data_IF_937897489672
#
_entry.id   IF_937897489672
#
_cell.length_a   1.000
_cell.length_b   1.000
_cell.length_c   1.000
_cell.angle_alpha   90.00
_cell.angle_beta   90.00
_cell.angle_gamma   90.00
#
_symmetry.space_group_name_H-M   'P 1'
#
loop_
_entity.id
_entity.type
_entity.pdbx_description
1 polymer ?
#
# COMPACT_ATOMS: atom_id res chain seq x y z
N UNK A 1 -35.65 -51.16 -0.30
CA UNK A 1 -34.85 -51.26 0.22
C UNK A 1 -34.48 -49.84 -0.74
N UNK A 2 -34.22 -48.42 -0.19
CA UNK A 2 -33.75 -47.49 -1.03
C UNK A 2 -32.59 -47.23 -1.60
N UNK A 3 -33.12 -47.35 -3.02
CA UNK A 3 -31.05 -46.74 -3.55
C UNK A 3 -30.83 -45.03 -3.32
N UNK A 4 -29.42 -44.93 -2.58
CA UNK A 4 -29.31 -43.62 -2.68
C UNK A 4 -28.00 -43.42 -3.78
N UNK A 5 -28.70 -42.22 -4.55
CA UNK A 5 -27.72 -41.93 -5.89
C UNK A 5 -26.60 -40.80 -4.86
N UNK A 6 -25.55 -41.14 -5.40
CA UNK A 6 -24.08 -40.37 -5.29
C UNK A 6 -24.02 -39.80 -5.82
N UNK A 7 -23.54 -38.27 -5.10
CA UNK A 7 -23.59 -37.08 -5.85
C UNK A 7 -22.14 -36.88 -5.87
N UNK A 8 -21.37 -36.62 -7.51
CA UNK A 8 -19.57 -35.80 -6.53
C UNK A 8 -19.61 -35.19 -6.01
N UNK A 9 -18.73 -34.62 -4.83
CA UNK A 9 -18.20 -33.48 -4.09
C UNK A 9 -17.35 -32.89 -5.09
N UNK A 10 -16.75 -31.81 -5.46
CA UNK A 10 -15.98 -30.77 -5.95
C UNK A 10 -15.33 -30.55 -4.87
N UNK A 11 -14.21 -30.95 -4.14
CA UNK A 11 -13.81 -29.92 -3.21
C UNK A 11 -12.56 -28.90 -4.25
N UNK A 12 -12.79 -27.83 -3.81
CA UNK A 12 -12.11 -26.09 -4.33
C UNK A 12 -11.34 -26.59 -3.32
N UNK A 13 -10.08 -26.61 -3.86
CA UNK A 13 -8.56 -25.91 -3.20
C UNK A 13 -8.11 -24.16 -3.40
N UNK A 14 -8.78 -23.53 -2.46
CA UNK A 14 -7.66 -22.43 -2.18
C UNK A 14 -6.44 -22.59 -2.16
N UNK A 15 -6.15 -21.82 -3.13
CA UNK A 15 -4.44 -21.00 -3.19
C UNK A 15 -4.22 -20.12 -1.76
N UNK A 16 -3.33 -20.09 -0.95
CA UNK A 16 -3.28 -19.13 -0.14
C UNK A 16 -2.69 -18.27 -0.80
N UNK A 17 -3.10 -16.86 -0.95
CA UNK A 17 -2.80 -15.97 -1.15
C UNK A 17 -1.46 -15.15 -0.25
N UNK A 18 -0.57 -14.91 -0.83
CA UNK A 18 0.92 -14.74 0.29
C UNK A 18 1.18 -13.48 -0.10
N UNK A 19 0.39 -12.78 0.94
CA UNK A 19 0.87 -11.29 0.84
C UNK A 19 2.32 -11.28 1.08
N UNK A 20 2.95 -9.84 0.11
CA UNK A 20 4.11 -9.67 -0.08
C UNK A 20 4.39 -8.26 0.57
N UNK A 21 5.51 -8.40 1.17
CA UNK A 21 6.07 -7.29 2.38
C UNK A 21 7.07 -6.71 1.06
N UNK A 22 6.42 -5.39 0.62
CA UNK A 22 7.03 -4.57 -0.39
C UNK A 22 7.69 -3.07 0.46
N UNK A 23 8.90 -3.07 0.14
CA UNK A 23 10.32 -2.20 0.45
C UNK A 23 10.37 -0.73 -0.44
N UNK A 24 10.20 0.46 -0.82
CA UNK A 24 10.11 0.89 -1.63
C UNK A 24 10.56 2.44 -1.14
N UNK A 25 11.69 2.97 -2.29
CA UNK A 25 12.34 4.41 -1.98
C UNK A 25 11.31 5.02 -1.80
N UNK A 26 11.03 6.38 -0.76
CA UNK A 26 10.25 7.54 -1.20
C UNK A 26 11.02 8.54 -1.44
N UNK A 27 10.92 9.50 -2.34
CA UNK A 27 11.86 10.39 -2.80
C UNK A 27 11.18 11.68 -2.65
N UNK A 28 11.51 12.63 -1.59
CA UNK A 28 10.56 14.06 -1.36
C UNK A 28 11.96 14.69 -2.34
N UNK A 29 10.92 15.08 -3.83
CA UNK A 29 11.80 16.09 -3.95
C UNK A 29 10.78 17.85 -4.24
N UNK A 30 9.92 17.55 -3.79
CA UNK A 30 9.14 18.94 -3.08
C UNK A 30 9.54 19.90 -2.38
N UNK A 31 8.94 21.37 -2.03
CA UNK A 31 9.81 22.23 -1.29
C UNK A 31 9.01 22.27 0.38
N UNK A 32 8.56 21.25 0.58
CA UNK A 32 7.87 20.64 1.78
C UNK A 32 8.46 19.39 2.90
N UNK A 33 8.62 19.79 3.86
CA UNK A 33 8.72 18.44 4.39
C UNK A 33 7.50 17.62 4.54
N UNK A 34 7.47 16.07 4.22
CA UNK A 34 6.12 15.68 4.46
C UNK A 34 6.01 14.53 5.94
N UNK A 35 5.05 15.18 6.99
CA UNK A 35 4.94 14.67 8.00
C UNK A 35 4.68 13.35 7.93
N UNK A 36 3.46 13.09 7.16
CA UNK A 36 3.07 11.82 7.36
C UNK A 36 2.66 11.05 6.00
N UNK A 37 2.64 9.72 5.68
CA UNK A 37 2.89 8.57 4.70
C UNK A 37 1.75 7.86 4.87
N UNK A 38 0.47 7.57 4.09
CA UNK A 38 0.17 6.31 4.23
C UNK A 38 -0.27 5.92 2.69
N UNK A 39 -0.60 4.72 2.87
CA UNK A 39 -0.48 3.56 1.76
C UNK A 39 -2.09 3.02 1.99
N UNK A 40 -3.22 2.10 1.22
CA UNK A 40 -4.28 1.64 1.43
C UNK A 40 -4.46 0.67 0.17
N UNK A 41 -4.14 -0.10 0.17
CA UNK A 41 -4.81 -1.18 -1.49
C UNK A 41 -6.88 0.05 -1.64
N UNK A 42 -6.74 -0.07 -3.10
CA UNK A 42 -7.52 0.97 -3.20
C UNK A 42 -9.30 0.22 -2.82
N UNK A 43 -9.44 -1.07 -2.79
CA UNK A 43 -10.41 -1.86 -2.37
C UNK A 43 -11.04 -1.66 -0.99
N UNK A 44 -10.16 -1.05 -0.19
CA UNK A 44 -9.95 -0.82 1.25
C UNK A 44 -9.85 0.83 1.54
N UNK A 45 -11.12 1.51 1.32
CA UNK A 45 -10.64 3.18 1.65
C UNK A 45 -10.14 3.42 3.04
N UNK A 46 -10.02 2.56 3.96
CA UNK A 46 -9.02 2.83 5.37
C UNK A 46 -8.17 3.22 5.47
N UNK A 47 -7.30 4.07 6.02
CA UNK A 47 -5.92 4.41 5.56
C UNK A 47 -5.15 3.65 6.89
N UNK A 48 -4.19 2.94 6.76
CA UNK A 48 -3.72 2.37 7.96
C UNK A 48 -2.62 2.92 8.60
N UNK A 49 -1.97 2.47 9.19
CA UNK A 49 -0.31 3.29 10.19
C UNK A 49 0.21 4.17 9.38
N UNK A 50 1.02 5.12 9.95
CA UNK A 50 1.49 6.09 9.20
C UNK A 50 2.87 5.12 8.83
N UNK A 51 3.36 5.25 7.52
CA UNK A 51 4.59 4.40 7.05
C UNK A 51 6.32 5.08 7.70
N UNK A 52 5.62 6.50 7.59
CA UNK A 52 7.26 7.25 8.64
C UNK A 52 7.23 6.78 10.16
N UNK A 53 6.44 6.71 10.52
CA UNK A 53 6.63 6.43 11.89
C UNK A 53 6.50 7.92 12.85
N UNK A 54 7.69 7.58 13.52
CA UNK A 54 8.24 8.55 14.15
C UNK A 54 9.02 9.61 13.58
N UNK A 55 9.33 9.42 12.47
CA UNK A 55 10.42 10.34 11.39
C UNK A 55 9.09 10.96 10.45
N UNK A 56 10.28 12.32 9.53
CA UNK A 56 9.69 13.27 8.71
C UNK A 56 10.58 12.71 7.59
N UNK A 57 10.27 13.37 6.50
CA UNK A 57 10.57 13.23 5.34
C UNK A 57 11.10 14.96 4.90
N UNK A 58 12.31 15.41 5.09
CA UNK A 58 12.91 16.50 4.61
C UNK A 58 12.30 16.97 3.51
N UNK A 59 12.09 18.30 2.59
CA UNK A 59 12.50 18.54 1.63
C UNK A 59 14.44 17.76 0.89
N UNK A 60 14.28 17.38 -0.20
CA UNK A 60 15.65 16.78 -0.82
C UNK A 60 16.39 15.45 -0.74
N UNK A 61 15.21 15.08 0.24
CA UNK A 61 15.52 13.51 1.33
C UNK A 61 14.95 12.27 0.30
N UNK A 62 15.76 11.48 0.98
CA UNK A 62 15.12 9.84 0.45
C UNK A 62 14.82 8.85 1.42
N UNK A 63 13.53 8.54 1.76
CA UNK A 63 13.05 7.51 2.69
C UNK A 63 13.05 5.88 2.16
N UNK A 64 12.92 5.01 2.99
CA UNK A 64 12.46 4.02 2.71
C UNK A 64 11.27 3.33 3.64
N UNK A 65 10.12 3.15 2.85
CA UNK A 65 8.90 2.80 3.82
C UNK A 65 8.70 1.14 3.61
N UNK A 66 7.94 0.90 3.95
CA UNK A 66 7.58 -1.02 4.26
C UNK A 66 6.08 -1.14 4.26
N UNK A 67 5.35 -1.44 2.91
CA UNK A 67 4.04 -1.70 3.00
C UNK A 67 4.08 -3.59 3.62
N UNK A 68 3.63 -3.78 4.65
CA UNK A 68 3.26 -4.86 5.06
C UNK A 68 2.09 -5.42 5.99
N UNK A 69 1.04 -4.87 5.39
CA UNK A 69 -0.38 -5.30 5.52
C UNK A 69 -0.95 -6.65 5.05
N UNK A 70 -0.44 -7.52 4.64
CA UNK A 70 -0.86 -8.51 4.06
C UNK A 70 -1.87 -8.66 3.22
N UNK A 71 -1.70 -7.79 2.26
CA UNK A 71 -3.11 -7.62 1.12
C UNK A 71 -2.05 -8.33 0.11
N UNK A 72 -2.90 -8.44 -0.94
CA UNK A 72 -2.73 -9.20 -1.84
C UNK A 72 -3.09 -8.61 -3.11
N UNK A 73 -2.79 -7.19 -3.01
CA UNK A 73 -3.11 -6.04 -3.81
C UNK A 73 -2.01 -5.78 -4.59
N UNK A 74 -2.05 -5.07 -5.34
CA UNK A 74 -0.92 -4.16 -6.55
C UNK A 74 -1.26 -2.75 -6.52
N UNK A 75 -2.56 -2.13 -6.57
CA UNK A 75 -3.35 -1.28 -6.92
C UNK A 75 -3.57 -0.56 -5.21
N UNK A 76 -2.84 0.43 -5.27
CA UNK A 76 -2.76 1.11 -4.01
C UNK A 76 -3.05 2.66 -4.25
N UNK A 77 -3.44 3.24 -3.23
CA UNK A 77 -3.85 4.71 -3.08
C UNK A 77 -2.66 5.18 -2.00
N UNK A 78 -1.79 6.22 -1.93
CA UNK A 78 -1.17 7.01 -1.79
C UNK A 78 -1.82 8.25 -0.92
N UNK A 79 -1.28 8.46 0.58
CA UNK A 79 -1.83 10.04 0.56
C UNK A 79 -0.52 10.61 1.49
N UNK A 80 -0.48 11.77 1.20
CA UNK A 80 0.45 12.43 1.78
C UNK A 80 0.05 13.32 2.18
N UNK A 81 0.92 13.88 3.62
CA UNK A 81 0.39 15.04 4.37
C UNK A 81 1.56 15.86 4.87
N UNK A 82 1.95 17.18 4.24
CA UNK A 82 2.99 18.18 4.11
C UNK A 82 2.96 18.71 5.52
N UNK A 83 4.21 19.50 6.04
CA UNK A 83 4.48 20.42 6.76
C UNK A 83 3.25 21.72 7.31
N UNK A 84 2.63 22.52 5.90
CA UNK A 84 1.57 23.57 5.59
C UNK A 84 0.16 22.91 5.66
N UNK A 85 -0.26 21.51 5.80
CA UNK A 85 -1.45 20.47 6.50
C UNK A 85 -1.61 19.73 4.97
N UNK A 86 -0.98 20.72 3.94
CA UNK A 86 -1.84 20.00 2.75
C UNK A 86 -2.08 18.38 2.42
N UNK A 87 -2.71 17.65 1.94
CA UNK A 87 -3.46 16.51 1.60
C UNK A 87 -3.03 16.59 0.14
N UNK A 88 -2.14 15.52 -0.48
CA UNK A 88 -1.93 14.85 -1.60
C UNK A 88 -2.45 13.34 -1.77
N UNK A 89 -3.11 12.50 -2.63
CA UNK A 89 -3.45 11.97 -3.10
C UNK A 89 -2.72 11.30 -3.89
N UNK A 90 -2.53 10.12 -4.69
CA UNK A 90 -1.97 9.83 -5.97
C UNK A 90 -2.59 7.95 -5.80
N UNK A 91 -2.64 7.55 -6.81
CA UNK A 91 -3.02 5.81 -7.50
C UNK A 91 -1.22 5.50 -7.69
N UNK A 92 -0.74 4.07 -7.21
CA UNK A 92 0.13 3.65 -8.00
C UNK A 92 -0.06 2.21 -7.74
N UNK A 93 0.61 1.46 -9.10
CA UNK A 93 0.60 0.17 -9.07
C UNK A 93 1.95 -0.14 -7.91
N UNK A 94 1.87 -0.73 -6.90
CA UNK A 94 3.30 -1.11 -5.73
C UNK A 94 4.54 -2.17 -6.20
N UNK A 95 3.45 -2.91 -7.28
CA UNK A 95 4.15 -4.39 -7.48
C UNK A 95 5.31 -4.09 -8.26
N UNK A 96 5.03 -2.95 -9.10
CA UNK A 96 6.03 -2.74 -10.53
C UNK A 96 7.12 -1.47 -9.75
N UNK A 97 6.58 -0.71 -8.52
CA UNK A 97 7.26 0.00 -8.11
C UNK A 97 8.87 -0.04 -7.11
N UNK A 98 9.42 0.44 -7.95
CA UNK A 98 10.73 0.66 -6.90
C UNK A 98 11.00 1.91 -6.13
N UNK A 99 10.79 2.89 -6.60
CA UNK A 99 10.91 4.05 -6.15
C UNK A 99 9.65 5.21 -6.37
N UNK A 100 8.89 6.05 -5.19
CA UNK A 100 8.27 6.94 -5.52
C UNK A 100 8.69 8.65 -5.13
N UNK A 101 8.31 9.27 -6.36
CA UNK A 101 9.18 10.94 -5.88
C UNK A 101 7.67 11.83 -6.12
N UNK A 102 7.82 12.12 -4.78
CA UNK A 102 7.28 13.58 -4.55
C UNK A 102 7.72 14.86 -5.20
N UNK A 103 6.61 15.41 -5.89
CA UNK A 103 7.11 16.62 -6.50
C UNK A 103 6.37 17.62 -6.43
N UNK A 104 5.63 17.75 -5.36
CA UNK A 104 4.07 18.76 -4.98
C UNK A 104 4.87 19.93 -4.98
N UNK A 105 4.67 21.05 -5.82
CA UNK A 105 4.52 22.62 -5.68
C UNK A 105 3.96 23.68 -4.98
#
# INVERSE_FOLDING_TARGET
>A
MPRFPLAPVLAVLAVPAAAQDIQYQLVNESGLTLMEFYASPVEDPGWSNDLLGARVLPPDSTGTVTIADGADACEYDLLMVFEDGREVTDRVDICDLASYTLTAE
#
